data_IF_514009877905
#
_entry.id   IF_514009877905
#
_cell.length_a   1.000
_cell.length_b   1.000
_cell.length_c   1.000
_cell.angle_alpha   90.00
_cell.angle_beta   90.00
_cell.angle_gamma   90.00
#
_symmetry.space_group_name_H-M   'P 1'
#
loop_
_entity.id
_entity.type
_entity.pdbx_description
1 polymer ?
#
# COMPACT_ATOMS: atom_id res chain seq x y z
N UNK A 1 22.74 60.29 56.08
CA UNK A 1 23.69 59.60 55.05
C UNK A 1 23.28 58.30 54.53
N UNK A 2 22.71 58.20 53.52
CA UNK A 2 22.08 56.92 52.91
C UNK A 2 23.31 55.95 52.03
N UNK A 3 23.06 54.63 52.84
CA UNK A 3 23.99 54.04 52.08
C UNK A 3 23.06 53.14 51.73
N UNK A 4 23.08 52.55 50.04
CA UNK A 4 21.83 52.28 49.21
C UNK A 4 22.97 50.41 49.43
N UNK A 5 22.30 49.74 49.83
CA UNK A 5 22.67 48.50 49.83
C UNK A 5 22.39 47.50 48.63
N UNK A 6 22.74 47.43 47.04
CA UNK A 6 22.73 46.94 45.71
C UNK A 6 22.71 45.12 46.16
N UNK A 7 21.44 44.70 46.40
CA UNK A 7 21.70 43.03 46.13
C UNK A 7 21.69 42.50 44.83
N UNK A 8 22.93 42.37 44.66
CA UNK A 8 22.86 41.81 43.11
C UNK A 8 22.62 40.05 42.85
N UNK A 9 21.96 39.88 42.12
CA UNK A 9 20.91 38.87 42.02
C UNK A 9 21.88 37.75 41.30
N UNK A 10 22.95 36.56 41.49
CA UNK A 10 23.76 35.94 40.55
C UNK A 10 22.63 35.06 40.22
N UNK A 11 22.81 35.33 38.45
CA UNK A 11 21.67 34.24 37.94
C UNK A 11 22.74 33.04 36.94
N UNK A 12 22.85 31.95 38.12
CA UNK A 12 23.43 30.84 37.74
C UNK A 12 22.51 30.59 36.24
N UNK A 13 23.52 30.51 35.35
CA UNK A 13 22.98 29.91 33.85
C UNK A 13 23.54 28.30 34.36
N UNK A 14 22.81 27.12 33.99
CA UNK A 14 23.24 26.10 33.97
C UNK A 14 23.28 26.06 32.63
N UNK A 15 24.43 25.86 31.94
CA UNK A 15 24.93 25.43 30.99
C UNK A 15 25.11 23.67 31.05
N UNK A 16 23.93 23.26 30.27
CA UNK A 16 24.01 21.95 29.84
C UNK A 16 25.07 21.37 28.88
N UNK A 17 26.10 20.62 28.74
CA UNK A 17 27.02 20.51 28.44
C UNK A 17 26.12 19.77 26.82
N UNK A 18 25.99 20.56 25.31
CA UNK A 18 26.33 19.87 24.40
C UNK A 18 26.64 19.19 23.71
N UNK A 19 26.64 17.60 23.64
CA UNK A 19 27.34 16.80 23.56
C UNK A 19 27.78 16.71 22.10
N UNK A 20 29.58 17.81 21.61
CA UNK A 20 29.51 17.57 20.33
C UNK A 20 29.09 16.63 19.34
N UNK A 21 28.17 16.75 18.26
CA UNK A 21 27.69 15.07 17.47
C UNK A 21 29.02 15.29 16.21
N UNK A 22 29.50 14.30 16.63
CA UNK A 22 30.94 14.15 15.57
C UNK A 22 30.34 14.34 14.02
N UNK A 23 31.47 14.95 13.80
CA UNK A 23 31.70 15.15 11.91
C UNK A 23 32.58 14.50 11.46
N UNK A 24 31.62 14.11 9.94
CA UNK A 24 32.82 13.83 9.18
C UNK A 24 32.69 14.50 7.71
N UNK A 25 33.71 15.17 7.17
CA UNK A 25 33.55 15.54 6.08
C UNK A 25 32.18 16.97 6.40
N UNK A 26 32.20 17.41 7.32
CA UNK A 26 31.34 18.83 7.50
C UNK A 26 30.09 18.21 7.80
N UNK A 27 29.50 16.93 8.06
CA UNK A 27 28.24 16.25 7.88
C UNK A 27 28.47 15.65 9.42
N UNK A 28 27.16 15.63 9.94
CA UNK A 28 27.02 14.81 11.55
C UNK A 28 27.57 13.56 10.99
N UNK A 29 28.16 12.35 12.07
CA UNK A 29 28.16 11.30 11.62
C UNK A 29 27.96 9.87 13.12
N UNK A 30 26.97 9.43 12.50
CA UNK A 30 27.19 8.07 13.97
C UNK A 30 27.86 6.62 13.56
N UNK A 31 27.79 5.61 14.18
CA UNK A 31 28.73 4.44 13.92
C UNK A 31 27.67 3.54 13.98
N UNK A 32 28.06 1.94 13.14
CA UNK A 32 27.62 1.00 13.21
C UNK A 32 28.52 -0.11 12.86
N UNK A 33 28.05 -1.12 13.60
CA UNK A 33 28.66 -2.33 13.73
C UNK A 33 28.14 -3.80 12.79
N UNK A 34 27.11 -3.19 12.41
CA UNK A 34 25.82 -3.72 11.75
C UNK A 34 25.63 -3.42 10.25
N UNK A 35 24.77 -3.58 9.11
CA UNK A 35 24.86 -2.70 7.96
C UNK A 35 23.47 -2.90 7.59
N UNK A 36 22.44 -3.45 8.93
CA UNK A 36 21.15 -3.17 9.15
C UNK A 36 20.89 -2.19 9.98
N UNK A 37 19.97 -1.50 9.74
CA UNK A 37 19.44 -0.27 10.45
C UNK A 37 17.52 -0.37 10.55
N UNK A 38 17.18 0.53 11.52
CA UNK A 38 16.44 0.92 11.98
C UNK A 38 15.66 2.24 11.64
N UNK A 39 14.63 2.48 11.78
CA UNK A 39 14.10 3.98 11.88
C UNK A 39 12.76 4.19 12.09
N UNK A 40 12.69 5.62 12.92
CA UNK A 40 11.38 5.60 13.54
C UNK A 40 10.91 6.99 12.47
N UNK A 41 9.46 7.01 11.96
CA UNK A 41 8.64 8.10 11.65
C UNK A 41 7.66 8.53 12.22
N UNK A 42 7.66 9.49 13.71
CA UNK A 42 6.90 9.69 14.34
C UNK A 42 6.70 8.63 15.19
N UNK A 43 5.33 8.12 15.27
CA UNK A 43 5.51 6.86 16.70
C UNK A 43 5.62 5.69 15.46
N UNK A 44 6.15 5.12 14.19
CA UNK A 44 5.85 4.05 13.97
C UNK A 44 7.48 3.64 14.13
N UNK A 45 7.94 3.06 14.52
CA UNK A 45 9.46 2.26 14.42
C UNK A 45 9.27 1.30 13.00
N UNK A 46 10.20 1.25 12.28
CA UNK A 46 10.28 0.34 10.84
C UNK A 46 11.96 -0.59 11.09
N UNK A 47 11.68 -1.87 11.55
CA UNK A 47 12.66 -2.86 11.46
C UNK A 47 13.64 -3.28 10.57
N UNK A 48 14.90 -3.46 10.42
CA UNK A 48 15.60 -3.86 9.82
C UNK A 48 15.36 -3.41 7.78
N UNK A 49 14.37 -2.53 8.03
CA UNK A 49 13.89 -2.51 6.37
C UNK A 49 15.07 -1.90 5.70
N UNK A 50 16.38 -0.72 6.19
CA UNK A 50 17.68 -0.22 5.65
C UNK A 50 18.53 -1.15 5.89
N UNK A 51 19.70 -1.11 4.57
CA UNK A 51 20.88 -1.73 4.64
C UNK A 51 21.56 -0.58 4.31
N UNK A 52 22.64 -0.33 5.36
CA UNK A 52 23.67 0.82 5.12
C UNK A 52 24.70 0.31 4.08
N UNK A 53 24.65 0.97 3.09
CA UNK A 53 25.59 0.61 1.82
C UNK A 53 26.46 1.62 1.19
N UNK A 54 27.92 1.44 1.86
CA UNK A 54 28.87 2.64 1.70
C UNK A 54 29.06 2.94 0.00
N UNK A 55 28.61 1.66 -0.62
CA UNK A 55 28.95 1.94 -2.18
C UNK A 55 27.74 2.33 -2.60
N UNK A 56 26.65 2.98 -2.34
CA UNK A 56 25.63 3.99 -2.59
C UNK A 56 25.60 5.09 -1.91
N UNK A 57 26.34 6.10 -2.90
CA UNK A 57 26.45 7.83 -2.34
C UNK A 57 25.76 8.71 -3.35
N UNK A 58 25.11 9.32 -2.74
CA UNK A 58 23.94 8.96 -1.86
C UNK A 58 23.18 7.75 -1.33
N UNK A 59 23.07 7.04 -0.28
CA UNK A 59 22.18 6.22 0.09
C UNK A 59 20.92 6.81 0.35
N UNK A 60 19.49 7.09 -0.65
CA UNK A 60 18.42 8.09 -0.55
C UNK A 60 17.42 7.00 0.15
N UNK A 61 16.82 7.58 1.55
CA UNK A 61 16.05 7.59 2.28
C UNK A 61 15.32 8.14 2.04
N UNK A 62 13.89 7.70 1.31
CA UNK A 62 12.55 8.37 1.12
C UNK A 62 12.03 8.80 2.49
N UNK A 63 11.43 9.79 3.35
CA UNK A 63 11.08 10.23 4.34
C UNK A 63 9.06 10.58 3.88
N UNK A 64 8.36 10.04 4.44
CA UNK A 64 6.96 10.88 4.39
C UNK A 64 6.79 12.05 5.27
N UNK A 65 6.18 13.02 4.66
CA UNK A 65 6.19 14.30 5.91
C UNK A 65 4.58 14.36 5.32
N UNK A 66 3.61 14.37 6.09
CA UNK A 66 1.82 14.10 5.99
C UNK A 66 1.66 15.89 6.82
N UNK A 67 2.40 16.43 7.28
CA UNK A 67 2.25 17.96 7.65
C UNK A 67 3.37 18.76 7.45
N UNK A 68 3.36 20.07 7.98
CA UNK A 68 4.36 21.09 7.70
C UNK A 68 6.01 20.37 8.24
N UNK A 69 5.73 19.06 9.28
CA UNK A 69 6.99 18.36 9.22
C UNK A 69 7.24 17.11 10.41
N UNK A 70 7.63 16.72 10.08
CA UNK A 70 7.89 14.75 10.89
C UNK A 70 9.07 14.95 11.64
N UNK A 71 9.06 14.10 13.03
CA UNK A 71 10.31 13.68 13.51
C UNK A 71 10.78 12.22 13.11
N UNK A 72 11.89 12.35 12.74
CA UNK A 72 12.65 11.03 11.68
C UNK A 72 13.59 10.95 12.94
N UNK A 73 13.84 9.47 13.42
CA UNK A 73 15.23 9.15 14.04
C UNK A 73 16.05 7.67 13.36
N UNK A 74 16.84 8.21 12.99
CA UNK A 74 17.63 6.94 12.52
C UNK A 74 18.24 5.83 13.41
N UNK A 75 18.43 4.82 13.42
CA UNK A 75 18.93 3.78 14.70
C UNK A 75 19.81 2.93 14.13
N UNK A 76 20.78 2.78 14.49
CA UNK A 76 22.06 1.52 13.66
C UNK A 76 21.98 1.02 15.42
N UNK A 77 22.64 -0.15 14.85
CA UNK A 77 22.67 -0.85 16.52
C UNK A 77 23.75 -0.52 17.42
N UNK A 78 24.53 0.50 17.48
CA UNK A 78 25.47 1.16 18.25
C UNK A 78 24.81 2.47 18.60
N UNK A 79 24.11 3.39 17.61
CA UNK A 79 23.91 5.10 17.80
C UNK A 79 22.79 5.43 17.16
N UNK A 80 22.25 6.66 17.66
CA UNK A 80 21.06 7.59 16.41
C UNK A 80 21.56 8.48 16.22
N UNK A 81 20.29 8.78 15.11
CA UNK A 81 20.57 10.34 14.90
C UNK A 81 18.94 10.83 14.31
N UNK A 82 18.80 12.46 14.76
CA UNK A 82 17.70 12.71 14.90
C UNK A 82 17.39 13.81 13.91
N UNK A 83 16.22 14.09 12.87
CA UNK A 83 15.89 15.11 11.70
C UNK A 83 14.54 15.46 12.41
N UNK A 84 14.37 16.83 12.26
CA UNK A 84 12.91 17.25 11.68
C UNK A 84 12.74 17.62 10.18
N UNK A 85 11.90 16.70 9.37
CA UNK A 85 12.09 16.69 8.22
C UNK A 85 11.49 17.43 7.52
N UNK A 86 11.18 17.98 6.74
CA UNK A 86 10.04 19.08 5.76
C UNK A 86 10.03 18.63 4.13
N UNK A 87 8.80 18.85 4.05
CA UNK A 87 8.97 17.82 2.75
C UNK A 87 9.75 19.04 1.51
N UNK A 88 9.93 18.59 0.33
CA UNK A 88 11.00 18.89 -0.85
C UNK A 88 12.61 19.41 -0.01
N UNK A 89 12.98 18.96 1.45
CA UNK A 89 14.26 19.07 2.08
C UNK A 89 14.88 17.99 2.30
N UNK A 90 16.23 17.87 2.07
CA UNK A 90 17.36 16.82 2.39
C UNK A 90 18.17 16.99 3.65
N UNK A 91 18.69 15.69 4.16
CA UNK A 91 19.28 16.03 5.01
C UNK A 91 20.11 14.83 4.82
N UNK A 92 21.45 15.24 4.97
CA UNK A 92 22.66 14.24 5.02
C UNK A 92 23.40 14.02 6.47
N UNK A 93 23.87 13.00 6.61
CA UNK A 93 24.84 12.26 7.31
C UNK A 93 25.43 11.22 7.20
N UNK A 94 26.53 10.77 7.58
CA UNK A 94 27.65 9.81 7.35
C UNK A 94 27.01 8.35 8.87
N UNK A 95 27.37 7.53 8.03
CA UNK A 95 27.28 6.13 8.98
C UNK A 95 28.63 5.33 9.37
N UNK A 96 29.51 5.65 10.00
CA UNK A 96 30.30 4.75 9.89
C UNK A 96 30.49 3.58 10.72
N UNK A 97 30.35 2.64 9.58
CA UNK A 97 30.26 1.18 9.04
C UNK A 97 31.59 0.58 9.55
N UNK A 98 31.83 -0.17 11.31
CA UNK A 98 32.76 -0.65 12.03
C UNK A 98 34.21 0.18 11.36
N UNK A 99 34.26 1.02 11.48
CA UNK A 99 35.46 1.98 11.59
C UNK A 99 36.28 2.03 10.70
N UNK A 100 35.62 1.27 9.47
CA UNK A 100 36.70 0.82 8.08
C UNK A 100 35.71 1.94 7.24
N UNK A 101 34.56 1.87 6.94
CA UNK A 101 33.68 2.70 5.72
C UNK A 101 32.38 3.69 6.26
N UNK A 102 32.51 4.96 5.61
CA UNK A 102 31.75 5.58 5.93
C UNK A 102 30.91 5.85 4.56
N UNK A 103 29.63 5.27 4.77
CA UNK A 103 28.55 5.51 3.58
C UNK A 103 27.70 7.06 3.90
N UNK A 104 27.49 7.70 3.14
CA UNK A 104 26.80 8.79 3.27
C UNK A 104 25.22 8.35 2.86
N UNK A 105 24.56 8.53 4.18
CA UNK A 105 22.81 8.70 3.67
C UNK A 105 21.95 9.73 3.26
N UNK A 106 21.43 10.51 2.40
CA UNK A 106 20.70 11.14 2.44
C UNK A 106 18.75 11.02 2.53
N UNK A 107 18.31 11.67 3.81
CA UNK A 107 16.75 11.90 4.14
C UNK A 107 16.20 12.84 3.23
N UNK A 108 15.12 12.11 2.21
CA UNK A 108 14.50 13.19 1.53
C UNK A 108 13.34 13.43 2.11
N UNK A 109 12.93 14.78 2.62
CA UNK A 109 11.45 14.42 2.85
C UNK A 109 10.77 14.80 1.79
N UNK A 110 9.77 14.51 1.95
CA UNK A 110 8.33 14.25 0.76
C UNK A 110 7.12 14.54 1.42
N UNK A 111 6.19 15.51 0.55
CA UNK A 111 4.49 15.72 0.93
C UNK A 111 4.34 14.33 -0.22
N UNK A 112 2.66 14.42 0.14
CA UNK A 112 1.72 13.94 -0.64
C UNK A 112 0.67 14.78 -1.53
N UNK A 113 0.67 14.58 -2.93
CA UNK A 113 -0.08 15.41 -3.66
C UNK A 113 -1.09 14.43 -4.18
N UNK A 114 -2.70 14.73 -4.21
CA UNK A 114 -3.80 14.29 -4.60
C UNK A 114 -3.98 14.43 -6.42
N UNK A 115 -4.03 13.45 -7.01
CA UNK A 115 -3.80 13.18 -7.84
C UNK A 115 -5.61 13.63 -8.56
N UNK A 116 -6.01 14.34 -9.39
CA UNK A 116 -6.78 14.31 -10.03
C UNK A 116 -7.65 13.57 -11.65
N UNK A 117 -8.79 12.98 -11.05
CA UNK A 117 -9.88 12.31 -11.92
C UNK A 117 -10.66 12.97 -12.53
N UNK A 118 -11.90 12.89 -13.21
CA UNK A 118 -12.81 13.08 -13.38
C UNK A 118 -14.12 13.02 -12.71
N UNK A 119 -15.18 13.65 -12.54
CA UNK A 119 -16.44 13.02 -11.83
C UNK A 119 -17.60 13.99 -12.62
N UNK A 120 -17.43 14.53 -13.72
CA UNK A 120 -18.27 15.05 -14.28
C UNK A 120 -18.89 14.14 -14.92
N UNK A 121 -18.77 13.07 -15.60
CA UNK A 121 -19.66 12.12 -16.05
C UNK A 121 -20.55 11.18 -15.29
N UNK A 122 -21.64 10.93 -15.48
CA UNK A 122 -22.60 10.78 -14.63
C UNK A 122 -23.07 9.02 -15.51
N UNK A 123 -22.58 9.03 -16.60
CA UNK A 123 -23.05 8.09 -17.39
C UNK A 123 -21.61 7.12 -17.83
N UNK A 124 -21.33 5.80 -17.12
CA UNK A 124 -20.82 4.95 -17.23
C UNK A 124 -20.02 4.94 -19.42
N UNK A 125 -18.80 4.97 -19.45
CA UNK A 125 -18.42 5.07 -21.19
C UNK A 125 -18.58 3.22 -21.55
N UNK A 126 -18.52 2.52 -20.30
CA UNK A 126 -18.17 1.13 -20.49
C UNK A 126 -18.56 0.03 -19.31
N UNK A 127 -18.56 -1.11 -19.58
CA UNK A 127 -19.95 -1.60 -18.65
C UNK A 127 -19.12 -3.00 -18.63
N UNK A 128 -18.43 -3.21 -17.00
CA UNK A 128 -17.69 -4.08 -16.14
C UNK A 128 -18.55 -5.54 -16.15
N UNK A 129 -18.11 -6.36 -16.39
CA UNK A 129 -18.80 -7.67 -15.69
C UNK A 129 -18.40 -8.21 -14.65
N UNK A 130 -18.80 -8.83 -13.56
CA UNK A 130 -18.54 -9.58 -12.52
C UNK A 130 -19.52 -10.60 -11.81
N UNK A 131 -18.55 -11.44 -11.21
CA UNK A 131 -19.41 -12.71 -10.88
C UNK A 131 -20.54 -12.46 -10.26
N UNK A 132 -21.92 -13.71 -10.39
CA UNK A 132 -23.13 -13.07 -10.36
C UNK A 132 -23.68 -14.52 -9.36
N UNK A 133 -22.81 -15.35 -9.01
CA UNK A 133 -22.89 -16.51 -7.91
C UNK A 133 -23.83 -17.53 -8.39
N UNK A 134 -24.36 -17.26 -9.62
CA UNK A 134 -25.22 -18.44 -10.66
C UNK A 134 -24.23 -19.61 -10.93
N UNK A 135 -24.25 -20.62 -9.64
CA UNK A 135 -23.47 -22.03 -9.62
C UNK A 135 -22.52 -22.13 -10.30
N UNK A 136 -21.36 -21.09 -9.99
CA UNK A 136 -20.33 -20.89 -10.33
C UNK A 136 -19.58 -22.05 -9.71
N UNK A 137 -19.10 -23.77 -10.37
CA UNK A 137 -18.78 -24.74 -9.30
C UNK A 137 -17.02 -24.29 -9.12
N UNK A 138 -16.04 -23.59 -9.90
CA UNK A 138 -14.67 -23.06 -9.34
C UNK A 138 -14.94 -22.79 -7.81
N UNK A 139 -15.85 -21.66 -7.78
CA UNK A 139 -16.18 -20.71 -6.18
C UNK A 139 -16.49 -21.67 -5.18
N UNK A 140 -17.52 -22.45 -5.42
CA UNK A 140 -18.27 -23.70 -4.70
C UNK A 140 -16.90 -24.97 -3.96
N UNK A 141 -16.41 -24.93 -5.25
CA UNK A 141 -14.93 -25.80 -4.47
C UNK A 141 -14.11 -24.91 -3.95
N UNK A 142 -13.75 -23.92 -4.19
CA UNK A 142 -12.91 -22.77 -3.12
C UNK A 142 -13.56 -22.86 -2.17
N UNK A 143 -14.49 -22.60 -1.79
CA UNK A 143 -15.61 -21.97 -0.76
C UNK A 143 -15.44 -23.48 0.64
N UNK A 144 -15.70 -24.18 -0.36
CA UNK A 144 -16.04 -25.86 0.49
C UNK A 144 -14.76 -26.42 0.97
N UNK A 145 -13.74 -26.64 0.12
CA UNK A 145 -12.30 -26.99 0.26
C UNK A 145 -11.48 -26.25 1.51
N UNK A 146 -11.78 -24.72 1.30
CA UNK A 146 -11.02 -23.58 2.30
C UNK A 146 -12.27 -23.74 3.73
N UNK A 147 -12.94 -24.07 3.49
CA UNK A 147 -13.81 -24.06 4.58
C UNK A 147 -14.23 -22.03 4.85
N UNK A 148 -14.25 -21.29 4.01
CA UNK A 148 -14.52 -19.96 3.49
C UNK A 148 -15.68 -19.55 4.71
N UNK A 149 -16.63 -20.25 4.94
CA UNK A 149 -17.40 -19.69 5.52
C UNK A 149 -16.99 -19.69 7.19
N UNK A 150 -16.56 -20.71 7.25
CA UNK A 150 -16.21 -20.29 9.13
C UNK A 150 -15.07 -19.12 9.42
N UNK A 151 -14.29 -18.62 8.38
CA UNK A 151 -13.48 -17.73 8.05
C UNK A 151 -13.75 -16.28 8.88
N UNK A 152 -15.26 -16.05 8.43
CA UNK A 152 -16.23 -15.12 7.96
C UNK A 152 -17.40 -15.25 9.24
N UNK A 153 -17.46 -16.78 9.54
CA UNK A 153 -18.53 -16.98 11.11
C UNK A 153 -18.67 -15.92 11.50
N UNK A 154 -19.71 -15.06 12.21
CA UNK A 154 -19.88 -14.27 13.13
C UNK A 154 -19.88 -12.95 12.98
N UNK A 155 -19.58 -12.42 11.67
CA UNK A 155 -19.05 -11.12 11.32
C UNK A 155 -20.24 -10.31 11.49
N UNK A 156 -19.96 -8.98 11.93
CA UNK A 156 -21.74 -8.15 12.12
C UNK A 156 -21.92 -7.78 11.09
N UNK A 157 -20.83 -7.29 9.75
CA UNK A 157 -20.91 -6.49 8.67
C UNK A 157 -20.34 -7.11 7.40
N UNK A 158 -20.55 -6.74 6.32
CA UNK A 158 -19.60 -6.99 4.89
C UNK A 158 -18.29 -6.31 5.58
N UNK A 159 -17.76 -5.03 5.73
CA UNK A 159 -16.61 -4.71 6.00
C UNK A 159 -16.01 -5.70 7.11
N UNK A 160 -16.79 -6.21 8.01
CA UNK A 160 -15.59 -7.60 8.80
C UNK A 160 -15.36 -8.66 8.36
N UNK A 161 -16.52 -9.24 7.27
CA UNK A 161 -16.32 -10.29 6.46
C UNK A 161 -15.21 -10.27 5.60
N UNK A 162 -15.05 -9.16 4.94
CA UNK A 162 -13.59 -8.44 4.30
C UNK A 162 -12.34 -8.16 5.24
N UNK A 163 -12.28 -7.50 5.88
CA UNK A 163 -11.07 -8.18 6.94
C UNK A 163 -10.63 -9.28 7.32
N UNK A 164 -12.38 -10.18 7.44
CA UNK A 164 -11.50 -11.66 8.21
C UNK A 164 -10.97 -12.23 6.93
N UNK A 165 -11.76 -12.36 5.73
CA UNK A 165 -10.79 -12.76 4.96
C UNK A 165 -9.82 -12.44 4.26
N UNK A 166 -8.95 -11.37 4.19
CA UNK A 166 -7.55 -10.38 3.82
C UNK A 166 -6.91 -10.94 4.66
N UNK A 167 -7.17 -11.19 5.92
CA UNK A 167 -6.33 -11.78 6.98
C UNK A 167 -5.68 -13.07 6.69
N UNK A 168 -7.35 -13.49 6.53
CA UNK A 168 -6.75 -15.11 6.11
C UNK A 168 -5.93 -15.56 4.74
N UNK A 169 -6.12 -15.02 4.37
CA UNK A 169 -5.27 -14.69 2.85
C UNK A 169 -3.66 -14.73 2.92
N UNK A 170 -3.63 -13.13 3.90
CA UNK A 170 -2.53 -13.23 4.19
C UNK A 170 -1.51 -13.90 5.17
N UNK A 171 -2.09 -14.56 5.97
CA UNK A 171 -1.81 -15.65 6.83
C UNK A 171 -0.97 -17.00 5.98
N UNK A 172 -1.65 -17.17 4.99
CA UNK A 172 -1.38 -18.28 3.82
C UNK A 172 0.32 -18.49 3.58
N UNK A 173 0.93 -17.12 3.16
CA UNK A 173 2.37 -17.57 2.61
C UNK A 173 3.00 -16.10 3.47
N UNK A 174 4.38 -15.91 2.79
CA UNK A 174 4.96 -14.73 3.35
C UNK A 174 5.47 -14.91 1.97
N UNK A 175 5.23 -13.51 1.72
CA UNK A 175 5.64 -12.62 0.31
C UNK A 175 6.97 -12.90 -0.02
N UNK A 176 7.26 -13.51 -1.77
CA UNK A 176 8.43 -13.92 -2.34
C UNK A 176 8.33 -13.39 -4.07
N UNK A 177 9.11 -12.27 -4.11
CA UNK A 177 8.70 -11.31 -5.16
C UNK A 177 9.17 -11.96 -6.78
N UNK A 178 9.82 -13.48 -6.52
CA UNK A 178 10.55 -14.32 -7.10
C UNK A 178 10.19 -15.02 -8.08
N UNK A 179 8.79 -15.45 -7.23
CA UNK A 179 8.18 -16.98 -7.77
C UNK A 179 6.79 -16.58 -8.43
N UNK A 180 6.51 -17.75 -9.00
CA UNK A 180 5.07 -17.37 -10.00
C UNK A 180 4.62 -19.05 -9.57
N UNK A 181 2.67 -19.28 -9.54
CA UNK A 181 2.50 -20.67 -9.28
C UNK A 181 2.33 -20.62 -10.92
N UNK A 182 1.93 -22.26 -10.59
CA UNK A 182 1.60 -22.70 -12.30
C UNK A 182 0.64 -22.67 -13.12
N UNK A 183 -0.27 -22.11 -11.83
CA UNK A 183 -1.64 -21.66 -12.71
C UNK A 183 -1.92 -20.33 -11.99
N UNK A 184 -1.98 -18.86 -12.34
CA UNK A 184 -2.73 -18.12 -11.81
C UNK A 184 -4.41 -17.88 -11.24
N UNK A 185 -4.59 -19.22 -10.56
CA UNK A 185 -5.97 -19.34 -10.00
C UNK A 185 -5.72 -20.02 -8.69
N UNK A 186 -7.27 -19.22 -7.95
CA UNK A 186 -6.88 -19.41 -6.19
C UNK A 186 -6.66 -21.00 -5.88
N UNK A 187 -7.25 -21.77 -6.62
CA UNK A 187 -7.17 -23.28 -6.52
C UNK A 187 -5.81 -23.80 -6.42
N UNK A 188 -5.07 -23.76 -7.33
CA UNK A 188 -3.86 -23.46 -7.86
C UNK A 188 -2.78 -22.96 -6.79
N UNK A 189 -3.02 -21.71 -7.09
CA UNK A 189 -2.20 -20.76 -5.47
C UNK A 189 -2.20 -21.67 -4.05
N UNK A 190 -3.41 -21.92 -3.86
CA UNK A 190 -3.06 -22.17 -1.88
C UNK A 190 -3.11 -23.92 -1.85
N UNK A 191 -3.01 -24.42 -3.16
CA UNK A 191 -2.60 -25.95 -3.27
C UNK A 191 -0.94 -25.99 -3.18
N UNK A 192 -0.30 -25.42 -3.93
CA UNK A 192 1.26 -24.64 -4.07
C UNK A 192 1.77 -24.00 -2.51
N UNK A 193 0.87 -23.58 -2.31
CA UNK A 193 1.16 -22.78 -1.18
C UNK A 193 1.37 -23.85 0.44
N UNK A 194 0.33 -24.74 0.66
CA UNK A 194 0.63 -25.87 0.88
C UNK A 194 2.01 -26.77 1.09
N UNK A 195 2.67 -26.78 -0.15
CA UNK A 195 3.41 -27.54 -0.39
C UNK A 195 4.65 -26.64 -0.54
N UNK A 196 4.69 -25.55 0.20
CA UNK A 196 5.71 -24.75 1.20
C UNK A 196 5.90 -23.32 0.16
N UNK A 197 5.14 -23.60 -1.20
CA UNK A 197 5.38 -21.92 -2.02
C UNK A 197 4.96 -21.03 -0.92
N UNK A 198 5.89 -20.03 -1.96
CA UNK A 198 5.45 -18.41 -1.63
C UNK A 198 5.47 -17.67 -2.75
N UNK A 199 4.09 -16.72 -2.77
CA UNK A 199 4.20 -15.92 -4.09
C UNK A 199 4.29 -14.38 -4.00
N UNK A 200 3.84 -13.60 -4.65
CA UNK A 200 4.26 -12.31 -4.84
C UNK A 200 3.13 -11.60 -4.40
N UNK A 201 2.43 -10.09 -4.98
CA UNK A 201 1.51 -9.69 -4.67
C UNK A 201 0.42 -9.68 -5.59
N UNK A 202 0.95 -9.91 -6.80
CA UNK A 202 -0.57 -10.54 -7.48
C UNK A 202 -1.08 -12.09 -6.98
N UNK A 203 -0.57 -12.85 -6.28
CA UNK A 203 -0.99 -14.06 -5.72
C UNK A 203 -2.25 -13.56 -4.51
N UNK A 204 -1.60 -12.52 -4.06
CA UNK A 204 -2.69 -12.41 -2.74
C UNK A 204 -3.90 -11.40 -3.10
N UNK A 205 -3.81 -10.51 -4.06
CA UNK A 205 -4.90 -9.99 -5.34
C UNK A 205 -5.66 -11.54 -5.67
N UNK A 206 -5.21 -11.99 -6.36
CA UNK A 206 -6.39 -13.40 -7.21
C UNK A 206 -6.76 -14.05 -5.64
N UNK A 207 -6.11 -14.23 -4.58
CA UNK A 207 -6.55 -15.82 -4.20
C UNK A 207 -7.84 -14.95 -3.15
N UNK A 208 -7.34 -13.47 -2.78
CA UNK A 208 -8.26 -12.86 -2.03
C UNK A 208 -9.64 -11.95 -2.83
N UNK A 209 -9.54 -12.20 -4.36
CA UNK A 209 -10.48 -11.65 -4.91
C UNK A 209 -11.76 -12.91 -5.12
N UNK A 210 -10.76 -14.11 -5.45
CA UNK A 210 -11.87 -15.18 -5.35
C UNK A 210 -12.40 -15.80 -4.20
N UNK A 211 -11.87 -16.16 -3.17
CA UNK A 211 -11.95 -16.25 -1.75
C UNK A 211 -13.51 -15.33 -1.64
N UNK A 212 -13.45 -13.96 -1.64
CA UNK A 212 -14.70 -12.70 -1.60
C UNK A 212 -16.07 -13.16 -2.07
N UNK A 213 -15.49 -13.48 -3.50
CA UNK A 213 -16.42 -13.93 -4.71
C UNK A 213 -17.03 -15.00 -4.27
N UNK A 214 -16.48 -16.12 -3.86
CA UNK A 214 -17.02 -17.75 -3.29
C UNK A 214 -18.10 -17.25 -2.20
N UNK A 215 -17.80 -16.35 -1.49
CA UNK A 215 -18.34 -15.78 -0.37
C UNK A 215 -20.10 -15.13 -0.53
N UNK A 216 -19.84 -14.23 -1.74
CA UNK A 216 -21.18 -13.52 -2.23
C UNK A 216 -20.76 -11.80 -1.99
N UNK A 217 -19.03 -11.97 -2.00
CA UNK A 217 -19.33 -10.24 -1.80
C UNK A 217 -18.12 -9.75 -3.16
N UNK A 218 -18.73 -9.08 -4.51
CA UNK A 218 -18.22 -9.15 -5.63
C UNK A 218 -16.78 -8.78 -5.17
N UNK A 219 -16.02 -9.08 -5.81
CA UNK A 219 -14.31 -8.56 -5.75
C UNK A 219 -13.88 -8.15 -6.88
N UNK A 220 -12.69 -7.77 -7.49
CA UNK A 220 -11.93 -7.58 -8.43
C UNK A 220 -10.81 -7.39 -7.94
N UNK A 221 -9.70 -7.98 -9.04
CA UNK A 221 -8.27 -7.25 -8.56
C UNK A 221 -7.73 -5.88 -9.56
N UNK A 222 -7.02 -5.32 -8.93
CA UNK A 222 -6.48 -4.38 -9.18
C UNK A 222 -5.32 -4.15 -9.31
N UNK A 223 -4.47 -3.84 -10.61
CA UNK A 223 -3.33 -2.99 -10.66
C UNK A 223 -3.31 -1.90 -10.54
N UNK A 224 -1.78 -1.23 -9.75
CA UNK A 224 -1.46 -0.34 -9.12
C UNK A 224 -0.23 0.15 -9.79
N UNK A 225 0.61 1.47 -10.73
CA UNK A 225 1.60 1.72 -11.36
C UNK A 225 1.94 2.86 -11.01
N UNK A 226 3.25 3.07 -10.40
CA UNK A 226 3.87 4.04 -10.49
C UNK A 226 3.86 5.18 -11.57
N UNK A 227 3.80 6.33 -11.16
CA UNK A 227 3.67 7.70 -12.47
C UNK A 227 5.29 7.31 -13.78
N UNK A 228 6.28 6.93 -12.77
CA UNK A 228 7.75 6.69 -13.35
C UNK A 228 7.64 5.25 -14.20
N UNK A 229 6.19 4.50 -14.55
CA UNK A 229 6.16 2.84 -14.77
C UNK A 229 6.67 2.60 -15.79
N UNK A 230 7.20 3.84 -17.46
CA UNK A 230 7.73 3.19 -17.89
C UNK A 230 9.57 3.28 -18.06
N UNK A 231 10.21 4.44 -16.83
CA UNK A 231 10.77 4.14 -16.39
C UNK A 231 11.89 3.03 -15.78
N UNK A 232 11.10 2.88 -14.79
CA UNK A 232 11.62 1.69 -13.79
C UNK A 232 11.88 0.38 -14.51
N UNK A 233 13.02 -0.31 -14.20
CA UNK A 233 13.44 -1.59 -14.49
C UNK A 233 12.28 -2.43 -13.79
N UNK A 234 12.09 -2.49 -11.97
CA UNK A 234 11.31 -3.30 -11.68
C UNK A 234 11.18 -3.05 -10.64
N UNK A 235 9.48 -3.73 -10.46
CA UNK A 235 9.15 -3.19 -9.08
C UNK A 235 8.39 -2.03 -9.49
N UNK A 236 8.05 -1.36 -10.28
CA UNK A 236 6.87 -0.26 -11.08
C UNK A 236 5.75 -0.25 -10.29
N UNK A 237 5.26 -1.64 -10.69
CA UNK A 237 3.91 -1.48 -10.08
C UNK A 237 3.47 -2.83 -8.91
N UNK A 238 2.65 -2.59 -8.34
CA UNK A 238 1.42 -3.47 -6.91
C UNK A 238 0.40 -4.05 -7.54
N UNK A 239 -0.11 -5.15 -6.85
CA UNK A 239 -1.22 -5.64 -7.19
C UNK A 239 -2.12 -6.12 -5.70
N UNK A 240 -3.10 -5.52 -6.07
CA UNK A 240 -4.47 -5.69 -4.69
C UNK A 240 -5.80 -6.09 -5.21
N UNK A 241 -6.47 -5.73 -4.43
CA UNK A 241 -7.47 -6.25 -4.83
C UNK A 241 -8.76 -4.93 -4.37
N UNK A 242 -10.11 -4.62 -4.41
CA UNK A 242 -11.03 -3.97 -4.07
C UNK A 242 -12.28 -4.71 -4.20
N UNK A 243 -12.95 -4.89 -3.12
CA UNK A 243 -14.65 -5.73 -2.93
C UNK A 243 -15.62 -4.28 -2.68
N UNK A 244 -16.71 -5.01 -3.37
CA UNK A 244 -18.03 -3.70 -2.65
C UNK A 244 -18.29 -4.37 -1.87
N UNK A 245 -19.08 -3.53 -1.41
CA UNK A 245 -19.76 -3.79 0.22
C UNK A 245 -21.29 -3.42 -0.03
N UNK A 246 -22.17 -4.32 -0.05
CA UNK A 246 -23.51 -4.26 -0.52
C UNK A 246 -24.12 -3.37 0.72
N UNK A 247 -23.97 -3.55 1.65
CA UNK A 247 -24.10 -3.04 3.07
C UNK A 247 -23.98 -1.11 3.17
N UNK A 248 -22.46 -0.76 2.99
CA UNK A 248 -22.16 0.53 2.19
C UNK A 248 -22.64 0.97 0.75
N UNK A 249 -23.27 -0.27 0.48
CA UNK A 249 -22.97 0.24 -1.39
C UNK A 249 -22.12 0.75 -2.35
N UNK A 250 -20.86 0.42 -1.86
CA UNK A 250 -19.32 1.40 -1.90
C UNK A 250 -18.31 -0.02 -2.40
N UNK A 251 -16.98 0.20 -3.12
CA UNK A 251 -15.91 0.13 -3.47
C UNK A 251 -15.28 0.02 -2.18
N UNK A 252 -14.21 -0.84 -1.63
CA UNK A 252 -13.35 -0.41 -0.81
C UNK A 252 -11.92 -1.36 -1.05
N UNK A 253 -11.11 -0.58 -0.81
CA UNK A 253 -9.76 -1.05 -1.23
C UNK A 253 -9.14 -2.42 0.00
N UNK A 254 -8.96 -3.74 -0.24
CA UNK A 254 -7.84 -4.44 0.49
C UNK A 254 -6.45 -4.50 0.00
N UNK A 255 -5.62 -5.08 0.51
CA UNK A 255 -4.09 -5.43 0.41
C UNK A 255 -3.89 -7.03 1.09
N UNK A 256 -3.88 -7.79 0.47
CA UNK A 256 -3.61 -9.18 1.27
C UNK A 256 -2.45 -9.79 1.42
N UNK A 257 -1.34 -8.78 0.65
CA UNK A 257 0.03 -9.21 0.98
C UNK A 257 0.40 -7.97 2.47
N UNK A 258 -0.45 -6.97 2.42
CA UNK A 258 -0.24 -5.96 4.66
C UNK A 258 -1.21 -6.41 5.21
N UNK A 259 -2.40 -7.48 4.96
CA UNK A 259 -3.51 -7.23 5.76
C UNK A 259 -3.74 -5.92 5.94
N UNK A 260 -4.40 -5.39 4.36
CA UNK A 260 -4.46 -3.93 4.97
C UNK A 260 -6.06 -3.48 4.67
N UNK A 261 -7.02 -2.11 5.27
CA UNK A 261 -7.98 -1.55 4.28
C UNK A 261 -7.82 -0.64 5.55
N UNK A 262 -7.71 0.19 4.24
CA UNK A 262 -7.65 2.26 4.55
C UNK A 262 -9.46 2.70 4.98
N UNK A 263 -9.58 3.21 5.86
CA UNK A 263 -10.53 3.81 6.59
C UNK A 263 -10.45 4.93 6.87
N UNK A 264 -11.57 6.39 6.44
CA UNK A 264 -11.51 7.40 6.68
C UNK A 264 -12.80 7.36 7.76
N UNK A 265 -12.70 8.11 8.68
CA UNK A 265 -13.83 8.45 9.58
C UNK A 265 -15.06 7.06 9.65
N UNK A 266 -14.31 6.02 9.85
CA UNK A 266 -15.02 4.73 9.95
C UNK A 266 -15.63 4.02 8.46
N UNK A 267 -15.45 4.76 7.35
CA UNK A 267 -15.84 4.58 6.39
C UNK A 267 -14.75 3.63 5.30
N UNK A 268 -14.70 2.24 5.09
CA UNK A 268 -13.54 2.28 4.19
C UNK A 268 -13.87 2.75 2.96
N UNK A 269 -12.06 3.02 1.84
CA UNK A 269 -12.24 4.09 0.89
C UNK A 269 -11.66 3.02 0.44
N UNK A 270 -12.25 3.38 -1.29
CA UNK A 270 -11.58 2.42 -2.25
C UNK A 270 -10.32 3.24 -2.87
N UNK A 271 -9.57 2.90 -3.53
CA UNK A 271 -7.77 2.93 -4.31
C UNK A 271 -7.66 4.30 -4.28
N UNK A 272 -8.55 5.10 -4.73
CA UNK A 272 -8.54 6.40 -5.27
C UNK A 272 -9.10 7.42 -4.09
N UNK A 273 -9.53 7.14 -3.30
CA UNK A 273 -9.99 7.52 -1.99
C UNK A 273 -9.08 7.37 -1.07
N UNK A 274 -8.50 6.43 -0.78
CA UNK A 274 -7.46 6.17 -0.21
C UNK A 274 -6.19 7.08 -0.92
N UNK A 275 -5.92 7.05 -2.40
CA UNK A 275 -4.62 7.97 -2.61
C UNK A 275 -5.11 9.42 -2.21
N UNK A 276 -6.45 10.00 -2.28
CA UNK A 276 -6.66 11.75 -1.92
C UNK A 276 -6.91 11.74 -0.36
N UNK A 277 -7.16 10.60 0.37
CA UNK A 277 -7.03 10.76 1.67
C UNK A 277 -5.42 11.02 2.49
N UNK A 278 -4.75 10.24 1.90
CA UNK A 278 -3.28 9.92 2.39
C UNK A 278 -2.64 11.92 1.95
N UNK A 279 -3.21 12.82 0.99
CA UNK A 279 -2.78 13.71 0.68
C UNK A 279 -3.43 15.01 1.53
N UNK A 280 -4.66 14.72 1.88
CA UNK A 280 -5.62 15.65 2.53
C UNK A 280 -6.30 15.79 4.03
N UNK A 281 -6.22 14.13 4.17
CA UNK A 281 -6.81 13.90 5.16
C UNK A 281 -6.05 13.17 6.24
N UNK A 282 -4.47 12.89 6.61
CA UNK A 282 -3.72 11.96 6.27
C UNK A 282 -3.71 12.08 8.29
N UNK A 283 -4.44 12.46 8.88
CA UNK A 283 -4.32 12.56 10.38
C UNK A 283 -5.62 11.82 11.15
N UNK A 284 -6.55 11.47 9.61
CA UNK A 284 -7.70 10.91 10.09
C UNK A 284 -8.07 9.56 9.34
N UNK A 285 -7.16 9.59 8.94
CA UNK A 285 -6.76 8.18 8.10
C UNK A 285 -6.60 7.11 8.55
N UNK A 286 -6.92 5.72 8.81
CA UNK A 286 -6.53 4.75 9.21
C UNK A 286 -6.29 3.71 8.67
N UNK A 287 -5.82 2.86 9.29
CA UNK A 287 -4.64 1.60 8.78
C UNK A 287 -5.81 0.46 9.47
N UNK A 288 -6.75 0.27 8.89
CA UNK A 288 -7.44 -1.08 9.65
C UNK A 288 -6.61 -2.52 9.00
N UNK A 289 -6.02 -3.33 10.18
CA UNK A 289 -5.23 -4.69 10.09
C UNK A 289 -5.61 -5.39 11.57
N UNK A 290 -5.50 -6.77 11.21
CA UNK A 290 -5.83 -7.55 12.72
C UNK A 290 -4.68 -8.03 12.64
N UNK A 291 -3.54 -8.16 11.55
CA UNK A 291 -1.97 -8.61 11.97
C UNK A 291 -1.06 -7.20 12.66
N UNK A 292 -2.04 -6.02 12.40
CA UNK A 292 -1.53 -4.67 13.00
C UNK A 292 -0.25 -4.01 12.01
N UNK A 293 -0.41 -4.21 10.62
CA UNK A 293 0.21 -3.51 10.51
C UNK A 293 0.50 -1.67 10.07
N UNK A 294 1.06 -1.05 10.44
CA UNK A 294 1.55 0.17 11.04
C UNK A 294 1.21 1.16 9.54
N UNK A 295 0.74 2.40 9.96
CA UNK A 295 0.43 3.27 8.99
C UNK A 295 1.38 3.76 8.21
N UNK A 296 2.21 4.57 8.58
CA UNK A 296 3.29 5.42 7.91
C UNK A 296 4.02 4.20 7.39
N UNK A 297 4.34 3.20 7.69
CA UNK A 297 5.10 2.14 7.02
C UNK A 297 4.07 1.74 5.69
N UNK A 298 2.70 1.26 5.57
CA UNK A 298 1.82 0.93 4.71
C UNK A 298 2.09 1.92 3.68
N UNK A 299 1.71 2.91 4.37
CA UNK A 299 1.02 4.73 3.26
C UNK A 299 2.73 5.07 2.50
N UNK A 300 3.75 4.87 3.71
CA UNK A 300 4.82 5.02 2.44
C UNK A 300 5.41 4.47 1.20
N UNK A 301 5.24 2.57 1.54
CA UNK A 301 5.58 1.87 0.56
C UNK A 301 4.71 1.58 -0.48
N UNK A 302 3.11 2.08 -0.08
CA UNK A 302 1.90 1.88 -1.28
C UNK A 302 2.10 2.91 -2.06
N UNK A 303 2.24 4.37 -1.66
CA UNK A 303 1.78 5.59 -1.93
C UNK A 303 2.12 5.81 -3.31
N UNK A 304 3.81 5.21 -4.27
CA UNK A 304 4.35 5.84 -5.16
C UNK A 304 3.12 4.93 -6.01
N UNK A 305 2.73 4.08 -5.74
CA UNK A 305 1.91 2.97 -6.76
C UNK A 305 0.34 3.76 -7.01
N UNK A 306 -0.10 4.59 -6.18
CA UNK A 306 -1.32 5.17 -6.59
C UNK A 306 -1.59 6.00 -7.59
N UNK A 307 -0.73 5.65 -8.63
CA UNK A 307 -0.90 6.83 -9.60
C UNK A 307 -1.73 6.85 -10.52
N UNK A 308 -1.56 5.39 -11.47
CA UNK A 308 -2.54 4.20 -12.57
C UNK A 308 -3.05 3.47 -11.78
N UNK A 309 -4.69 3.50 -12.07
CA UNK A 309 -4.98 2.02 -11.45
C UNK A 309 -5.61 1.25 -12.89
N UNK A 310 -5.81 0.10 -12.67
CA UNK A 310 -6.68 -0.62 -13.32
C UNK A 310 -6.93 -1.87 -13.41
N UNK A 311 -8.00 -2.19 -13.96
CA UNK A 311 -9.30 -3.41 -13.90
C UNK A 311 -9.25 -4.15 -14.60
N UNK A 312 -9.76 -5.19 -14.84
CA UNK A 312 -10.44 -6.05 -16.16
C UNK A 312 -11.92 -5.47 -16.73
N UNK A 313 -12.33 -5.54 -17.94
CA UNK A 313 -13.37 -5.37 -18.18
C UNK A 313 -14.37 -6.69 -17.61
N UNK A 314 -13.73 -8.02 -17.36
CA UNK A 314 -14.73 -9.16 -17.14
C UNK A 314 -14.04 -9.88 -16.10
N UNK A 315 -14.73 -9.08 -14.79
CA UNK A 315 -14.54 -9.57 -12.98
C UNK A 315 -15.25 -10.93 -13.05
N UNK A 316 -15.60 -11.56 -13.69
CA UNK A 316 -16.10 -12.69 -13.34
C UNK A 316 -14.89 -14.03 -12.74
N UNK A 317 -15.12 -15.24 -12.06
CA UNK A 317 -14.29 -16.09 -11.46
C UNK A 317 -14.18 -17.55 -12.29
N UNK A 318 -12.97 -17.94 -12.32
CA UNK A 318 -12.75 -19.50 -13.08
C UNK A 318 -12.06 -19.49 -13.98
N UNK A 319 -11.91 -20.52 -14.66
CA UNK A 319 -10.73 -21.24 -16.19
C UNK A 319 -11.23 -20.82 -17.13
N UNK A 320 -12.61 -21.31 -17.28
CA UNK A 320 -13.15 -22.27 -18.06
C UNK A 320 -14.10 -21.40 -19.09
N UNK A 321 -13.78 -20.21 -19.39
CA UNK A 321 -14.50 -19.29 -20.35
C UNK A 321 -14.07 -18.16 -21.03
N UNK A 322 -14.28 -18.17 -21.74
CA UNK A 322 -13.92 -16.61 -23.12
C UNK A 322 -13.84 -15.30 -22.47
N UNK A 323 -12.79 -14.38 -21.95
CA UNK A 323 -12.99 -13.21 -21.35
C UNK A 323 -13.87 -12.28 -22.41
N UNK A 324 -14.81 -11.62 -21.88
CA UNK A 324 -15.39 -10.40 -22.38
C UNK A 324 -14.08 -9.08 -22.77
N UNK A 325 -14.23 -8.98 -23.69
CA UNK A 325 -13.23 -7.64 -24.49
C UNK A 325 -13.74 -6.43 -24.57
N UNK A 326 -13.29 -5.19 -24.55
CA UNK A 326 -13.81 -3.86 -24.97
C UNK A 326 -13.12 -3.49 -26.25
N UNK A 327 -13.08 -3.69 -27.67
CA UNK A 327 -12.56 -2.77 -28.77
C UNK A 327 -11.10 -3.93 -28.66
N UNK A 328 -11.18 -5.03 -28.28
CA UNK A 328 -10.07 -6.05 -28.52
C UNK A 328 -9.43 -5.74 -26.99
N UNK A 329 -10.07 -4.96 -26.83
CA UNK A 329 -8.82 -4.78 -24.60
C UNK A 329 -9.39 -5.33 -23.61
N UNK A 330 -8.70 -6.12 -23.02
CA UNK A 330 -8.98 -6.96 -21.55
C UNK A 330 -9.72 -6.12 -20.07
N UNK A 331 -8.89 -5.04 -20.48
CA UNK A 331 -8.33 -4.13 -19.41
C UNK A 331 -8.92 -2.40 -19.09
N UNK A 332 -9.20 -2.01 -18.36
CA UNK A 332 -9.68 -0.44 -18.29
C UNK A 332 -8.26 0.24 -17.50
N UNK A 333 -7.78 1.18 -17.76
CA UNK A 333 -6.91 1.95 -16.96
C UNK A 333 -7.73 3.08 -16.59
N UNK A 334 -7.59 4.03 -15.22
CA UNK A 334 -8.04 5.15 -14.73
C UNK A 334 -6.13 5.62 -14.71
N UNK A 335 -6.31 6.78 -15.60
CA UNK A 335 -5.37 7.91 -16.13
C UNK A 335 -5.57 9.14 -15.37
N UNK A 336 -4.53 9.86 -14.89
CA UNK A 336 -5.12 11.47 -13.99
C UNK A 336 -5.15 11.99 -14.77
N UNK A 337 -5.98 13.21 -14.71
CA UNK A 337 -5.97 14.47 -15.50
C UNK A 337 -4.96 15.38 -15.97
N UNK A 338 -4.36 15.30 -17.39
CA UNK A 338 -3.60 15.73 -17.70
C UNK A 338 -2.02 14.85 -17.07
N UNK A 339 -1.78 13.75 -16.84
CA UNK A 339 -1.28 12.52 -17.25
C UNK A 339 -1.12 12.13 -18.52
N UNK A 340 0.39 11.80 -19.07
CA UNK A 340 0.82 11.15 -19.95
C UNK A 340 -0.02 9.54 -19.62
N UNK A 341 -0.05 8.74 -20.99
CA UNK A 341 -1.24 7.75 -20.63
C UNK A 341 0.49 6.65 -20.98
N UNK A 342 0.45 5.85 -20.09
CA UNK A 342 1.56 4.65 -20.28
C UNK A 342 1.43 4.05 -21.64
N UNK A 343 2.53 3.81 -21.82
CA UNK A 343 2.36 2.83 -23.39
C UNK A 343 3.69 1.38 -22.89
N UNK A 344 4.33 1.75 -21.98
CA UNK A 344 5.04 0.11 -21.75
C UNK A 344 5.04 0.45 -20.20
N UNK A 345 5.42 -1.11 -19.51
CA UNK A 345 5.41 -0.91 -18.16
C UNK A 345 7.09 -1.95 -17.81
N UNK A 346 7.56 -1.11 -17.18
CA UNK A 346 9.18 -1.84 -16.50
C UNK A 346 10.33 -1.56 -18.03
N UNK A 347 9.69 -0.34 -18.88
CA UNK A 347 10.97 -0.62 -20.17
C UNK A 347 10.57 -1.80 -21.26
N UNK A 348 9.69 -2.54 -20.93
CA UNK A 348 9.84 -4.15 -21.48
C UNK A 348 8.41 -3.98 -22.09
N UNK A 349 7.53 -4.29 -21.20
CA UNK A 349 6.29 -4.87 -21.89
C UNK A 349 5.14 -4.05 -22.21
N UNK A 350 4.70 -3.91 -23.49
CA UNK A 350 3.93 -3.17 -24.03
C UNK A 350 2.07 -2.78 -23.10
N UNK A 351 1.50 -2.02 -23.02
CA UNK A 351 0.34 -1.91 -22.13
C UNK A 351 -0.68 -1.62 -23.20
N UNK A 352 -0.54 -2.35 -24.75
CA UNK A 352 -1.72 -1.99 -25.88
C UNK A 352 -3.01 -3.36 -25.04
N UNK A 353 -2.84 -3.41 -24.13
CA UNK A 353 -4.30 -4.49 -24.01
C UNK A 353 -4.99 -3.39 -22.79
N UNK A 354 -4.88 -2.09 -22.98
CA UNK A 354 -6.05 -1.19 -22.45
C UNK A 354 -6.76 -0.35 -23.19
N UNK A 355 -8.00 -0.21 -22.55
CA UNK A 355 -8.28 1.13 -22.93
C UNK A 355 -8.23 2.35 -21.35
N UNK A 356 -8.15 3.43 -22.09
CA UNK A 356 -7.81 4.46 -21.11
C UNK A 356 -9.23 5.51 -20.93
N UNK A 357 -9.23 6.31 -19.26
CA UNK A 357 -10.32 6.90 -19.12
C UNK A 357 -9.92 7.61 -17.94
N UNK A 358 -10.37 9.18 -17.65
CA UNK A 358 -9.90 9.39 -16.23
C UNK A 358 -10.99 10.15 -15.51
N UNK A 359 -12.44 9.17 -15.74
CA UNK A 359 -13.50 9.10 -15.70
C UNK A 359 -13.54 8.46 -14.41
N UNK A 360 -13.87 8.61 -13.32
CA UNK A 360 -14.66 7.72 -11.92
C UNK A 360 -15.29 7.15 -12.38
N UNK A 361 -16.75 7.42 -12.85
CA UNK A 361 -17.83 6.75 -13.43
C UNK A 361 -17.53 5.49 -14.03
N UNK A 362 -16.78 5.57 -15.39
CA UNK A 362 -16.39 4.52 -15.58
C UNK A 362 -15.93 3.28 -14.43
N UNK A 363 -14.64 3.53 -13.77
CA UNK A 363 -14.10 2.73 -13.30
C UNK A 363 -14.70 2.15 -11.79
N UNK A 364 -15.69 3.32 -11.08
CA UNK A 364 -16.48 2.83 -9.88
C UNK A 364 -18.03 2.96 -10.22
N UNK A 365 -18.20 1.59 -11.17
CA UNK A 365 -19.53 1.59 -11.42
C UNK A 365 -20.17 0.04 -10.08
N UNK A 366 -21.42 0.42 -9.45
CA UNK A 366 -21.55 -0.79 -8.44
C UNK A 366 -21.90 -2.09 -9.45
N UNK A 367 -21.86 -3.26 -8.94
CA UNK A 367 -21.94 -4.30 -9.67
C UNK A 367 -23.01 -4.58 -9.63
N UNK A 368 -23.87 -5.04 -10.59
CA UNK A 368 -25.19 -5.87 -10.54
C UNK A 368 -25.17 -7.11 -9.66
N UNK A 369 -26.21 -7.28 -8.89
CA UNK A 369 -25.70 -8.40 -7.49
C UNK A 369 -27.39 -9.04 -7.95
N UNK A 370 -26.85 -10.44 -8.21
CA UNK A 370 -28.33 -11.35 -8.04
C UNK A 370 -29.50 -10.54 -7.18
N UNK A 371 -30.97 -10.67 -7.43
CA UNK A 371 -31.75 -10.71 -6.19
C UNK A 371 -31.10 -11.42 -5.32
N UNK A 372 -31.42 -11.09 -4.34
CA UNK A 372 -31.22 -11.81 -2.76
C UNK A 372 -32.37 -12.75 -2.78
N UNK A 373 -31.74 -14.13 -3.02
CA UNK A 373 -32.11 -15.70 -3.09
C UNK A 373 -32.72 -15.40 -1.74
N UNK A 374 -34.18 -15.43 -1.38
CA UNK A 374 -34.66 -15.56 0.12
C UNK A 374 -34.79 -17.02 0.12
N UNK A 375 -33.77 -17.95 0.67
CA UNK A 375 -33.72 -18.75 1.40
C UNK A 375 -34.05 -18.87 2.68
N UNK A 376 -35.33 -18.67 3.00
CA UNK A 376 -35.86 -18.73 4.40
C UNK A 376 -35.43 -20.16 5.10
N UNK A 377 -34.63 -20.09 5.49
CA UNK A 377 -34.38 -20.86 6.70
C UNK A 377 -35.14 -21.74 7.28
N UNK A 378 -35.25 -22.82 7.10
CA UNK A 378 -36.36 -23.59 7.79
C UNK A 378 -35.24 -24.74 8.86
#
# INVERSE_FOLDING_TARGET
MKKSLTSMLLMLVLVAPVFAQKVYKGLPVIKASATAADYRIGKDLVKGSWNISPQLSPDVLRVPVPEARQKFTFYTNTDSISFIVKAGKSYRFYVNLNDTAYALTELQGYGFEAVKFNKKQSVPAYTLLYEQNADNAYLQELRTKYNLDAVVAGAANDTEKALRMVNWVHKQWQHNGMNEPSSPDALTILAEVKDGKQFRCVEYGIVTTACLNAIGLPARTMGLKMKEVETIEFGAGHVLLEVYLPDLKKWAMLDGQFDVMPVLNNVPLNAVEFQNAIANNYNKLEIRSISGTGKAQYVNWVYPYLYYFDVKFDNREGVAFQRETVDGKGSLMLVPVGAKVPEVFQRKYKLDRYKHTNSLADLYQAPVLPAATTTASR
#
